data_IF_722371961941
#
_entry.id   IF_722371961941
#
_cell.length_a   1.000
_cell.length_b   1.000
_cell.length_c   1.000
_cell.angle_alpha   90.00
_cell.angle_beta   90.00
_cell.angle_gamma   90.00
#
_symmetry.space_group_name_H-M   'P 1'
#
loop_
_entity.id
_entity.type
_entity.pdbx_description
1 polymer ?
#
# COMPACT_ATOMS: atom_id res chain seq x y z
N UNK A 1 41.99 -48.99 78.65
CA UNK A 1 40.62 -47.67 78.42
C UNK A 1 41.21 -47.58 77.46
N UNK A 2 39.99 -46.94 76.01
CA UNK A 2 40.18 -46.54 74.78
C UNK A 2 40.82 -45.06 75.22
N UNK A 3 41.42 -44.92 73.82
CA UNK A 3 41.44 -43.81 73.62
C UNK A 3 41.91 -43.31 72.13
N UNK A 4 40.76 -42.82 71.47
CA UNK A 4 40.61 -43.37 70.20
C UNK A 4 41.26 -42.23 69.27
N UNK A 5 42.59 -42.67 68.05
CA UNK A 5 42.99 -41.89 67.28
C UNK A 5 42.02 -41.92 65.54
N UNK A 6 42.26 -40.61 65.86
CA UNK A 6 41.00 -40.00 64.00
C UNK A 6 42.10 -40.22 62.89
N UNK A 7 41.93 -40.66 62.08
CA UNK A 7 42.36 -40.69 61.00
C UNK A 7 41.25 -39.57 60.52
N UNK A 8 41.95 -38.32 59.62
CA UNK A 8 41.53 -37.30 59.22
C UNK A 8 41.92 -37.97 57.57
N UNK A 9 40.68 -38.38 56.69
CA UNK A 9 40.90 -38.65 55.35
C UNK A 9 40.71 -37.28 54.52
N UNK A 10 41.73 -36.90 53.86
CA UNK A 10 41.44 -35.75 52.83
C UNK A 10 41.19 -35.88 51.52
N UNK A 11 39.81 -35.62 51.11
CA UNK A 11 39.54 -36.13 50.03
C UNK A 11 39.89 -35.17 49.16
N UNK A 12 40.62 -35.23 47.65
CA UNK A 12 41.23 -34.88 47.26
C UNK A 12 39.91 -34.29 45.95
N UNK A 13 39.19 -32.88 46.00
CA UNK A 13 38.60 -33.05 45.05
C UNK A 13 39.39 -32.29 43.21
N UNK A 14 39.12 -33.60 42.70
CA UNK A 14 39.70 -33.24 41.50
C UNK A 14 38.36 -32.27 40.77
N UNK A 15 38.84 -30.74 40.64
CA UNK A 15 37.86 -29.73 39.60
C UNK A 15 38.69 -30.10 38.30
N UNK A 16 37.35 -30.77 37.47
CA UNK A 16 37.60 -31.10 36.45
C UNK A 16 37.07 -28.71 35.50
N UNK A 17 38.22 -28.65 34.97
CA UNK A 17 37.71 -27.21 34.52
C UNK A 17 37.17 -27.66 32.99
N UNK A 18 35.80 -27.23 32.97
CA UNK A 18 35.15 -27.01 31.96
C UNK A 18 35.40 -26.20 31.03
N UNK A 19 36.20 -26.03 30.37
CA UNK A 19 36.84 -25.04 29.38
C UNK A 19 35.30 -24.28 28.35
N UNK A 20 34.52 -23.75 28.66
CA UNK A 20 33.42 -23.28 28.09
C UNK A 20 34.74 -22.29 26.82
N UNK A 21 34.41 -22.77 25.18
CA UNK A 21 34.80 -21.97 24.81
C UNK A 21 33.70 -21.14 24.40
N UNK A 22 33.81 -19.72 24.05
CA UNK A 22 33.15 -19.17 23.54
C UNK A 22 32.49 -19.55 21.85
N UNK A 23 31.36 -19.99 21.98
CA UNK A 23 30.88 -20.00 20.45
C UNK A 23 30.38 -18.86 20.00
N UNK A 24 31.53 -18.50 19.05
CA UNK A 24 31.29 -17.08 17.75
C UNK A 24 30.50 -17.30 17.39
N UNK A 25 29.16 -17.30 17.54
CA UNK A 25 28.14 -17.18 16.24
C UNK A 25 28.64 -16.22 15.23
N UNK A 26 29.48 -16.82 14.67
CA UNK A 26 29.73 -15.71 13.22
C UNK A 26 28.28 -15.35 12.38
N UNK A 27 27.86 -14.15 12.46
CA UNK A 27 26.80 -13.49 11.93
C UNK A 27 26.55 -14.57 10.63
N UNK A 28 25.53 -14.83 10.27
CA UNK A 28 25.45 -15.50 9.48
C UNK A 28 25.07 -14.38 7.83
N UNK A 29 26.00 -14.15 6.60
CA UNK A 29 25.90 -13.67 5.26
C UNK A 29 25.24 -13.88 4.50
N UNK A 30 24.52 -13.44 3.47
CA UNK A 30 24.21 -13.50 2.63
C UNK A 30 24.94 -13.61 1.38
N UNK A 31 25.10 -14.86 0.83
CA UNK A 31 26.12 -14.84 -0.87
C UNK A 31 24.77 -14.71 -1.77
N UNK A 32 25.63 -14.16 -2.43
CA UNK A 32 24.55 -14.10 -3.82
C UNK A 32 24.97 -14.40 -4.79
N UNK A 33 26.21 -15.52 -4.40
CA UNK A 33 25.97 -16.58 -5.89
C UNK A 33 25.05 -17.70 -5.51
N UNK A 34 25.22 -18.13 -4.61
CA UNK A 34 24.17 -19.34 -3.85
C UNK A 34 22.84 -18.77 -4.03
N UNK A 35 22.51 -17.60 -3.69
CA UNK A 35 20.78 -16.95 -4.04
C UNK A 35 20.69 -16.71 -4.68
N UNK A 36 19.18 -16.97 -5.14
CA UNK A 36 18.77 -16.51 -6.26
C UNK A 36 17.33 -16.11 -6.48
N UNK A 37 17.38 -15.61 -7.61
CA UNK A 37 15.72 -15.06 -7.74
C UNK A 37 14.95 -16.25 -8.79
N UNK A 38 14.09 -16.73 -8.86
CA UNK A 38 13.23 -17.38 -9.59
C UNK A 38 11.67 -16.99 -9.89
N UNK A 39 11.44 -16.95 -11.55
CA UNK A 39 9.85 -16.46 -11.47
C UNK A 39 9.53 -17.63 -12.24
N UNK A 40 7.80 -18.30 -12.31
CA UNK A 40 7.26 -19.25 -12.41
C UNK A 40 6.81 -18.70 -13.76
N UNK A 41 6.50 -17.78 -14.51
CA UNK A 41 6.16 -16.87 -15.77
C UNK A 41 7.15 -16.05 -16.05
N UNK A 42 7.22 -16.34 -17.64
CA UNK A 42 8.36 -15.26 -18.29
C UNK A 42 7.50 -14.27 -19.16
N UNK A 43 6.18 -14.62 -19.44
CA UNK A 43 5.28 -13.52 -20.63
C UNK A 43 4.11 -13.65 -20.17
N UNK A 44 3.38 -12.52 -20.15
CA UNK A 44 2.02 -12.11 -19.34
C UNK A 44 1.52 -10.95 -20.00
N UNK A 45 0.24 -11.08 -20.04
CA UNK A 45 -0.87 -10.44 -20.24
C UNK A 45 -0.21 -9.03 -19.56
N UNK A 46 -0.53 -7.50 -19.94
CA UNK A 46 -0.31 -6.51 -19.57
C UNK A 46 -1.33 -5.84 -18.96
N UNK A 47 -2.43 -6.77 -18.42
CA UNK A 47 -3.64 -6.26 -17.80
C UNK A 47 -4.19 -5.63 -16.86
N UNK A 48 -2.63 -5.88 -15.82
CA UNK A 48 -3.07 -5.72 -14.72
C UNK A 48 -3.46 -6.96 -13.45
N UNK A 49 -3.90 -7.88 -14.06
CA UNK A 49 -4.51 -9.51 -13.21
C UNK A 49 -3.50 -10.55 -13.85
N UNK A 50 -3.30 -10.51 -15.00
CA UNK A 50 -2.32 -11.49 -15.07
C UNK A 50 -0.45 -11.83 -14.65
N UNK A 51 -0.49 -12.31 -13.60
CA UNK A 51 0.68 -11.61 -12.81
C UNK A 51 1.61 -13.72 -13.07
N UNK A 52 2.82 -12.91 -12.11
CA UNK A 52 3.88 -14.27 -12.09
C UNK A 52 4.43 -13.80 -10.61
N UNK A 53 4.39 -15.47 -10.34
CA UNK A 53 4.98 -15.71 -8.64
C UNK A 53 6.40 -15.37 -8.85
N UNK A 54 7.52 -14.41 -7.95
CA UNK A 54 9.03 -14.30 -7.74
C UNK A 54 9.65 -14.62 -6.77
N UNK A 55 9.91 -15.57 -6.89
CA UNK A 55 10.10 -16.00 -5.45
C UNK A 55 12.13 -15.99 -5.27
N UNK A 56 12.05 -15.50 -4.38
CA UNK A 56 14.05 -15.26 -3.70
C UNK A 56 14.46 -16.13 -2.97
N UNK A 57 15.32 -16.38 -3.14
CA UNK A 57 15.38 -17.50 -2.40
C UNK A 57 17.24 -17.41 -1.69
N UNK A 58 17.41 -17.61 -0.40
CA UNK A 58 18.49 -16.85 0.52
C UNK A 58 19.47 -17.85 0.86
N UNK A 59 20.62 -17.48 0.73
CA UNK A 59 21.65 -18.82 1.12
C UNK A 59 22.74 -18.07 1.08
N UNK A 60 23.52 -18.49 2.72
CA UNK A 60 25.35 -18.61 2.59
C UNK A 60 26.02 -18.96 2.00
N UNK A 61 27.40 -19.00 1.87
CA UNK A 61 28.43 -19.23 1.42
C UNK A 61 28.59 -20.76 1.73
N UNK A 62 27.82 -21.47 2.39
CA UNK A 62 27.90 -22.88 2.83
C UNK A 62 26.55 -24.01 2.21
N UNK A 63 25.94 -23.38 1.52
CA UNK A 63 24.32 -23.31 0.97
C UNK A 63 23.29 -23.35 2.20
N UNK A 64 23.23 -22.96 3.21
CA UNK A 64 21.94 -23.22 4.11
C UNK A 64 20.95 -22.07 3.80
N UNK A 65 19.78 -22.64 4.24
CA UNK A 65 19.16 -21.18 4.38
C UNK A 65 19.12 -20.27 4.99
N UNK A 66 19.27 -19.08 4.54
CA UNK A 66 18.69 -17.85 5.78
C UNK A 66 17.53 -17.74 6.14
N UNK A 67 16.84 -17.87 7.08
CA UNK A 67 15.67 -17.65 7.90
C UNK A 67 15.56 -16.48 8.52
N UNK A 68 14.23 -15.68 8.40
CA UNK A 68 13.86 -14.71 9.45
C UNK A 68 14.68 -13.16 8.85
N UNK A 69 15.33 -13.46 7.47
CA UNK A 69 16.07 -12.48 6.27
C UNK A 69 15.14 -11.47 5.36
N UNK A 70 14.72 -10.20 5.44
CA UNK A 70 14.29 -9.24 4.99
C UNK A 70 14.31 -9.16 3.69
N UNK A 71 13.47 -9.24 3.07
CA UNK A 71 13.63 -9.20 1.16
C UNK A 71 12.93 -7.79 0.66
N UNK A 72 13.71 -7.89 -0.35
CA UNK A 72 12.94 -6.66 -1.30
C UNK A 72 13.14 -7.03 -2.69
N UNK A 73 11.97 -6.75 -3.74
CA UNK A 73 11.95 -6.84 -5.13
C UNK A 73 12.01 -5.43 -5.93
N UNK A 74 13.16 -5.81 -7.31
CA UNK A 74 13.03 -4.10 -7.80
C UNK A 74 12.64 -4.69 -9.20
N UNK A 75 11.57 -3.96 -9.74
CA UNK A 75 11.72 -3.80 -11.33
C UNK A 75 12.80 -2.83 -11.92
N UNK A 76 13.27 -3.25 -13.24
CA UNK A 76 13.63 -2.44 -14.08
C UNK A 76 13.18 -0.98 -14.40
N UNK A 77 11.65 -1.03 -14.81
CA UNK A 77 10.84 -0.26 -15.17
C UNK A 77 9.94 0.23 -14.15
N UNK A 78 9.84 0.79 -12.64
CA UNK A 78 10.10 0.82 -11.53
C UNK A 78 8.55 1.02 -11.73
N UNK A 79 7.66 2.55 -11.40
CA UNK A 79 5.99 2.62 -11.01
C UNK A 79 5.45 1.71 -12.51
N UNK A 80 6.15 1.48 -13.52
CA UNK A 80 5.48 0.75 -14.32
C UNK A 80 4.70 -0.74 -13.99
N UNK A 81 5.31 -1.29 -12.90
CA UNK A 81 5.33 -2.47 -12.63
C UNK A 81 5.06 -2.44 -11.20
N UNK A 82 3.53 -3.13 -10.96
CA UNK A 82 2.97 -3.57 -9.69
C UNK A 82 3.62 -4.92 -8.78
N UNK A 83 4.87 -4.47 -7.72
CA UNK A 83 5.12 -5.26 -7.30
C UNK A 83 4.10 -5.72 -5.66
N UNK A 84 3.70 -7.06 -5.82
CA UNK A 84 2.47 -6.93 -4.46
C UNK A 84 3.95 -8.39 -3.46
N UNK A 85 3.85 -7.55 -2.33
CA UNK A 85 4.51 -8.45 -0.97
C UNK A 85 3.44 -9.70 -0.46
N UNK A 86 3.92 -10.95 -0.68
CA UNK A 86 3.31 -12.05 0.07
C UNK A 86 4.13 -12.28 0.75
N UNK A 87 5.33 -12.34 0.78
CA UNK A 87 6.27 -12.67 2.53
C UNK A 87 7.87 -11.87 1.87
N UNK A 88 8.21 -10.74 2.86
CA UNK A 88 9.02 -10.26 2.62
C UNK A 88 10.57 -10.68 3.66
N UNK A 89 9.74 -12.03 4.35
CA UNK A 89 10.91 -12.45 5.15
C UNK A 89 10.93 -13.82 5.20
N UNK A 90 12.35 -14.11 4.85
CA UNK A 90 12.45 -15.66 4.30
C UNK A 90 12.04 -16.74 5.28
N UNK A 91 11.22 -17.41 5.09
CA UNK A 91 11.29 -18.85 5.66
C UNK A 91 11.92 -19.93 6.08
N UNK A 92 11.36 -21.10 6.83
CA UNK A 92 12.76 -22.23 7.08
C UNK A 92 13.59 -22.58 5.83
N UNK A 93 13.26 -22.28 4.47
CA UNK A 93 13.92 -22.79 3.37
C UNK A 93 14.80 -21.54 2.91
N UNK A 94 14.56 -20.83 3.11
CA UNK A 94 15.05 -19.35 3.18
C UNK A 94 14.50 -18.62 1.81
N UNK A 95 12.83 -18.92 1.80
CA UNK A 95 12.24 -18.44 0.83
C UNK A 95 11.63 -17.38 1.25
N UNK A 96 11.58 -16.08 -0.24
CA UNK A 96 10.45 -14.90 -0.49
C UNK A 96 9.37 -15.02 -1.43
N UNK A 97 8.36 -14.64 -1.01
CA UNK A 97 7.62 -14.62 -2.21
C UNK A 97 6.97 -12.96 -2.61
N UNK A 98 7.25 -12.72 -4.05
CA UNK A 98 6.50 -11.60 -4.77
C UNK A 98 5.49 -11.75 -5.71
N UNK A 99 4.55 -11.21 -6.22
CA UNK A 99 3.66 -11.07 -6.74
C UNK A 99 4.02 -9.97 -7.90
N UNK A 100 3.92 -10.26 -9.43
CA UNK A 100 4.17 -9.22 -10.38
C UNK A 100 3.22 -8.64 -11.37
N UNK A 101 3.20 -8.05 -11.48
CA UNK A 101 1.64 -7.10 -12.46
C UNK A 101 2.33 -6.39 -13.42
N UNK A 102 1.71 -5.79 -14.86
CA UNK A 102 2.12 -4.66 -15.28
C UNK A 102 0.98 -4.39 -16.37
N UNK A 103 0.22 -2.83 -17.08
CA UNK A 103 -0.75 -2.21 -17.28
C UNK A 103 0.39 -2.11 -18.86
N UNK A 104 1.97 -2.28 -18.78
CA UNK A 104 2.54 -1.67 -19.88
C UNK A 104 3.13 -2.49 -20.45
N UNK A 105 3.43 -2.93 -21.64
CA UNK A 105 4.14 -3.47 -22.68
C UNK A 105 5.40 -3.58 -22.58
N UNK A 106 6.02 -4.33 -22.60
CA UNK A 106 7.57 -4.14 -22.65
C UNK A 106 8.38 -5.85 -21.63
N UNK A 107 9.82 -5.27 -21.53
CA UNK A 107 10.46 -6.28 -20.70
C UNK A 107 10.73 -5.92 -19.39
N UNK A 108 10.60 -6.58 -18.01
CA UNK A 108 11.10 -5.75 -17.16
C UNK A 108 12.18 -6.88 -16.46
N UNK A 109 13.09 -6.55 -16.00
CA UNK A 109 14.10 -7.14 -15.15
C UNK A 109 13.80 -6.91 -13.48
N UNK A 110 14.08 -8.15 -13.05
CA UNK A 110 13.45 -8.39 -11.44
C UNK A 110 14.74 -8.69 -10.72
N UNK A 111 15.23 -8.18 -9.39
CA UNK A 111 16.48 -8.05 -8.99
C UNK A 111 16.04 -7.66 -7.63
N UNK A 112 16.58 -8.98 -6.83
CA UNK A 112 16.32 -9.03 -5.29
C UNK A 112 17.14 -8.35 -4.19
N UNK A 113 17.23 -8.30 -3.42
CA UNK A 113 17.82 -7.90 -1.91
C UNK A 113 17.41 -8.60 -0.72
N UNK A 114 18.26 -8.74 -0.16
CA UNK A 114 18.20 -9.77 1.01
C UNK A 114 18.76 -9.17 2.03
N UNK A 115 18.82 -8.57 3.20
CA UNK A 115 19.32 -7.66 4.25
C UNK A 115 20.04 -6.94 3.36
N UNK A 116 21.15 -6.55 3.70
CA UNK A 116 21.70 -5.26 2.67
C UNK A 116 22.37 -5.46 1.72
N UNK A 117 22.45 -6.96 1.33
CA UNK A 117 23.01 -7.28 -0.13
C UNK A 117 21.60 -7.23 -1.35
N UNK A 118 22.60 -6.95 -1.90
CA UNK A 118 21.91 -7.04 -3.83
C UNK A 118 22.24 -8.43 -4.11
N UNK A 119 21.51 -9.53 -4.58
CA UNK A 119 21.57 -10.13 -5.60
C UNK A 119 21.69 -9.97 -6.93
N UNK A 120 22.85 -10.66 -7.58
CA UNK A 120 23.34 -10.36 -8.75
C UNK A 120 22.27 -11.26 -9.99
N UNK A 121 21.81 -12.23 -9.38
CA UNK A 121 20.87 -13.33 -10.40
C UNK A 121 19.60 -12.63 -10.66
N UNK A 122 19.27 -12.27 -11.76
CA UNK A 122 17.97 -11.61 -12.08
C UNK A 122 17.14 -12.60 -12.45
N UNK A 123 15.79 -12.34 -12.72
CA UNK A 123 14.75 -12.62 -13.71
C UNK A 123 14.15 -11.83 -14.50
N UNK A 124 13.62 -12.25 -15.93
CA UNK A 124 12.93 -11.57 -16.80
C UNK A 124 11.70 -11.95 -17.17
N UNK A 125 10.94 -10.87 -17.34
CA UNK A 125 9.33 -11.39 -17.88
C UNK A 125 8.71 -10.18 -18.96
N UNK A 126 8.25 -10.59 -19.73
CA UNK A 126 7.54 -9.78 -20.91
C UNK A 126 5.76 -9.38 -20.90
N UNK A 127 5.72 -8.52 -20.67
CA UNK A 127 4.61 -8.10 -20.77
C UNK A 127 3.91 -7.50 -22.43
N UNK A 128 2.75 -8.35 -22.82
CA UNK A 128 2.10 -7.53 -23.89
C UNK A 128 0.33 -7.73 -24.03
N UNK A 129 0.13 -6.77 -25.24
CA UNK A 129 -1.34 -6.64 -24.95
C UNK A 129 -2.18 -5.51 -24.04
N UNK A 130 -1.12 -4.63 -23.51
CA UNK A 130 -1.31 -3.64 -22.59
C UNK A 130 -1.86 -2.24 -22.85
N UNK A 131 -1.97 -1.14 -22.08
CA UNK A 131 -1.90 0.24 -22.27
C UNK A 131 -1.55 0.88 -23.44
N UNK A 132 -2.16 1.08 -24.55
CA UNK A 132 -1.28 1.63 -25.69
C UNK A 132 -1.28 3.16 -25.48
N UNK A 133 -2.04 3.83 -24.70
CA UNK A 133 -2.43 5.13 -24.32
C UNK A 133 -1.13 5.44 -23.14
N UNK A 134 -0.86 6.44 -23.20
CA UNK A 134 0.33 7.28 -22.22
C UNK A 134 -0.65 7.72 -21.09
N UNK A 135 -0.72 7.48 -19.74
CA UNK A 135 -1.25 8.39 -18.92
C UNK A 135 -0.41 8.63 -17.75
N UNK A 136 -0.57 9.86 -16.95
CA UNK A 136 0.03 9.98 -15.89
C UNK A 136 -0.62 10.24 -14.77
N UNK A 137 -0.10 9.53 -13.74
CA UNK A 137 -0.82 9.05 -12.04
C UNK A 137 -1.24 11.14 -11.83
N UNK A 138 -2.46 10.67 -11.61
CA UNK A 138 -3.02 12.45 -11.03
C UNK A 138 -4.10 12.90 -12.63
N UNK A 139 -3.82 11.93 -13.59
CA UNK A 139 -4.46 12.36 -14.74
C UNK A 139 -6.36 12.26 -14.04
N UNK A 140 -7.23 12.65 -14.76
CA UNK A 140 -8.59 12.37 -15.35
C UNK A 140 -9.07 11.55 -15.96
N UNK A 141 -9.76 10.65 -16.14
CA UNK A 141 -10.35 10.14 -16.80
C UNK A 141 -11.79 9.38 -17.36
N UNK A 142 -12.41 8.90 -18.62
CA UNK A 142 -13.82 8.60 -18.66
C UNK A 142 -13.71 8.28 -20.17
N UNK A 143 -14.60 7.45 -20.38
CA UNK A 143 -15.17 6.51 -21.29
C UNK A 143 -15.71 7.64 -22.45
N UNK A 144 -15.65 8.08 -23.84
CA UNK A 144 -16.76 8.53 -25.00
C UNK A 144 -18.13 8.30 -24.65
N UNK A 145 -18.67 9.41 -24.12
CA UNK A 145 -20.12 9.04 -24.52
C UNK A 145 -20.54 8.27 -25.96
N UNK A 146 -21.36 7.35 -25.40
CA UNK A 146 -22.00 6.39 -26.01
C UNK A 146 -23.62 7.49 -26.76
N UNK A 147 -23.40 8.48 -27.09
CA UNK A 147 -24.88 9.25 -27.25
C UNK A 147 -26.34 8.74 -26.77
N UNK A 148 -26.30 8.06 -25.57
CA UNK A 148 -27.26 7.79 -25.55
C UNK A 148 -27.91 7.81 -23.80
N UNK A 149 -28.62 8.64 -23.85
CA UNK A 149 -28.95 9.83 -22.87
C UNK A 149 -30.01 8.52 -21.87
N UNK A 150 -30.29 7.69 -22.18
CA UNK A 150 -30.65 6.60 -21.34
C UNK A 150 -29.94 5.92 -20.75
N UNK A 151 -28.82 5.60 -21.09
CA UNK A 151 -27.80 4.99 -20.20
C UNK A 151 -27.06 6.02 -19.61
N UNK A 152 -26.01 5.69 -18.43
CA UNK A 152 -25.10 6.20 -17.66
C UNK A 152 -23.95 5.48 -17.45
N UNK A 153 -23.47 4.86 -18.35
CA UNK A 153 -22.32 3.87 -18.95
C UNK A 153 -21.25 5.21 -19.17
N UNK A 154 -21.23 5.91 -19.77
CA UNK A 154 -20.11 7.11 -19.95
C UNK A 154 -20.06 8.32 -18.56
N UNK A 155 -21.13 8.06 -17.81
CA UNK A 155 -20.70 9.18 -16.92
C UNK A 155 -19.99 9.54 -15.90
N UNK A 156 -19.47 8.04 -15.87
CA UNK A 156 -18.24 7.78 -14.75
C UNK A 156 -16.89 8.61 -15.21
N UNK A 157 -16.46 9.14 -14.37
CA UNK A 157 -14.71 10.10 -14.18
C UNK A 157 -14.12 8.97 -13.32
N UNK A 158 -13.22 9.10 -13.82
CA UNK A 158 -12.06 8.05 -12.78
C UNK A 158 -10.78 9.18 -12.07
N UNK A 159 -10.54 9.05 -11.59
CA UNK A 159 -8.76 9.29 -11.26
C UNK A 159 -7.82 8.29 -11.83
N UNK A 160 -7.05 8.21 -12.61
CA UNK A 160 -5.51 7.56 -12.64
C UNK A 160 -4.68 7.56 -11.37
N UNK A 161 -4.57 6.78 -10.78
CA UNK A 161 -3.69 6.72 -9.40
C UNK A 161 -1.94 5.95 -9.72
N UNK A 162 -0.98 6.24 -8.58
CA UNK A 162 0.49 6.00 -8.75
C UNK A 162 0.25 4.76 -9.43
N UNK A 163 -0.62 3.61 -8.24
CA UNK A 163 -0.52 1.79 -8.76
C UNK A 163 -0.72 1.95 -9.43
N UNK A 164 -1.51 2.75 -10.89
CA UNK A 164 -1.54 1.87 -11.43
C UNK A 164 -3.29 1.53 -11.84
N UNK A 165 -3.66 1.96 -10.88
CA UNK A 165 -5.42 1.73 -10.72
C UNK A 165 -6.65 2.95 -10.87
N UNK A 166 -7.86 2.71 -11.62
CA UNK A 166 -8.36 3.88 -11.52
C UNK A 166 -9.55 3.79 -10.36
N UNK A 167 -9.77 5.49 -9.66
CA UNK A 167 -10.61 5.76 -8.69
C UNK A 167 -11.02 6.06 -9.20
N UNK A 168 -12.83 5.38 -8.95
CA UNK A 168 -14.15 5.64 -9.25
C UNK A 168 -14.80 7.28 -8.59
N UNK A 169 -14.93 8.76 -9.20
CA UNK A 169 -16.02 9.13 -8.44
C UNK A 169 -17.43 8.48 -8.36
N UNK A 170 -17.80 8.80 -6.74
CA UNK A 170 -19.27 7.89 -6.53
C UNK A 170 -20.33 8.71 -7.56
N UNK A 171 -19.88 10.16 -7.25
CA UNK A 171 -21.19 11.52 -7.35
C UNK A 171 -19.99 12.48 -7.96
N UNK A 172 -21.05 13.65 -8.62
CA UNK A 172 -20.06 15.06 -9.01
C UNK A 172 -19.79 15.91 -7.50
N UNK A 173 -20.93 15.66 -6.52
CA UNK A 173 -20.32 16.48 -5.24
C UNK A 173 -18.87 16.08 -5.13
N UNK A 174 -18.43 14.79 -4.64
CA UNK A 174 -17.34 14.43 -4.11
C UNK A 174 -16.24 14.73 -5.46
N UNK A 175 -16.46 14.68 -6.56
CA UNK A 175 -15.55 15.23 -7.35
C UNK A 175 -15.70 17.00 -7.62
N UNK A 176 -16.29 17.53 -7.49
CA UNK A 176 -16.33 18.76 -7.43
C UNK A 176 -15.51 19.54 -5.73
N UNK A 177 -15.20 18.10 -5.38
CA UNK A 177 -14.03 18.77 -3.57
C UNK A 177 -13.13 18.68 -4.19
N UNK A 178 -12.02 18.45 -5.37
CA UNK A 178 -11.15 17.62 -5.53
C UNK A 178 -10.81 18.91 -6.66
N UNK A 179 -11.95 19.05 -7.92
CA UNK A 179 -11.53 19.86 -9.16
C UNK A 179 -12.74 20.91 -9.29
N UNK A 180 -12.10 21.79 -9.70
CA UNK A 180 -13.59 22.74 -10.27
C UNK A 180 -14.10 22.75 -10.92
N UNK A 181 -14.08 21.57 -12.17
CA UNK A 181 -14.44 21.54 -13.35
C UNK A 181 -14.33 20.62 -14.01
N UNK A 182 -14.72 19.76 -15.48
CA UNK A 182 -14.37 18.61 -15.96
C UNK A 182 -13.26 19.10 -16.87
N UNK A 183 -12.73 19.88 -17.09
CA UNK A 183 -11.81 20.85 -18.11
C UNK A 183 -10.42 19.68 -18.29
N UNK A 184 -9.88 18.88 -17.18
CA UNK A 184 -9.05 18.60 -17.25
C UNK A 184 -9.30 17.02 -17.44
N UNK A 185 -10.87 16.58 -17.83
CA UNK A 185 -11.11 14.91 -18.17
C UNK A 185 -10.75 14.76 -19.35
N UNK A 186 -9.70 13.69 -19.70
CA UNK A 186 -9.46 13.38 -20.49
C UNK A 186 -10.29 12.06 -21.11
N UNK A 187 -10.79 12.26 -22.59
CA UNK A 187 -11.49 10.77 -23.14
C UNK A 187 -10.46 9.86 -23.86
N UNK A 188 -10.36 8.00 -23.47
CA UNK A 188 -9.62 7.16 -23.67
C UNK A 188 -10.55 6.39 -24.07
N UNK A 189 -10.36 5.65 -24.84
CA UNK A 189 -10.78 4.31 -25.31
C UNK A 189 -11.16 2.94 -24.59
N UNK A 190 -12.51 2.80 -24.77
CA UNK A 190 -12.76 1.94 -24.09
C UNK A 190 -12.17 0.32 -23.39
N UNK A 191 -11.69 -0.28 -24.40
CA UNK A 191 -10.86 -1.22 -24.31
C UNK A 191 -9.36 -0.85 -23.76
N UNK A 192 -9.08 0.47 -23.56
CA UNK A 192 -7.79 1.02 -22.98
C UNK A 192 -8.54 0.92 -21.61
N UNK A 193 -9.64 1.48 -21.21
CA UNK A 193 -10.08 1.64 -19.91
C UNK A 193 -10.44 0.17 -19.54
N UNK A 194 -11.02 -0.91 -20.20
CA UNK A 194 -11.04 -1.83 -19.44
C UNK A 194 -9.94 -2.57 -18.90
N UNK A 195 -8.54 -2.46 -19.19
CA UNK A 195 -7.13 -2.86 -18.61
C UNK A 195 -6.95 -2.26 -17.48
N UNK A 196 -7.76 -0.75 -16.86
CA UNK A 196 -7.08 -0.32 -15.96
C UNK A 196 -8.25 -0.68 -14.59
N UNK A 197 -7.40 -1.30 -13.36
CA UNK A 197 -8.24 -2.20 -12.36
C UNK A 197 -8.91 -1.20 -11.53
N UNK A 198 -9.64 -1.17 -10.57
CA UNK A 198 -10.29 -0.50 -10.25
C UNK A 198 -9.74 -0.89 -8.56
N UNK A 199 -9.46 0.68 -8.07
CA UNK A 199 -8.65 0.76 -6.88
C UNK A 199 -9.46 1.30 -5.74
N UNK A 200 -10.66 1.27 -6.03
CA UNK A 200 -11.85 1.79 -5.04
C UNK A 200 -12.65 2.97 -5.14
N UNK A 201 -12.80 3.53 -4.44
CA UNK A 201 -13.80 4.89 -4.51
C UNK A 201 -13.26 6.36 -3.66
N UNK A 202 -13.12 6.65 -4.50
CA UNK A 202 -12.89 8.44 -4.11
C UNK A 202 -13.47 9.29 -2.77
N UNK A 203 -13.07 9.77 -1.91
CA UNK A 203 -13.83 9.74 -0.98
C UNK A 203 -13.93 11.25 -1.14
N UNK A 204 -14.74 12.17 -0.20
CA UNK A 204 -14.95 13.47 -0.23
C UNK A 204 -13.93 14.17 0.44
N UNK A 205 -12.61 15.22 -0.22
CA UNK A 205 -11.43 15.93 -0.40
C UNK A 205 -11.23 16.84 1.38
N UNK A 206 -10.47 15.91 2.22
CA UNK A 206 -10.21 16.49 3.39
C UNK A 206 -10.34 17.58 4.32
N UNK A 207 -11.22 18.09 4.65
CA UNK A 207 -11.19 19.50 5.11
C UNK A 207 -12.44 20.36 4.52
N UNK A 208 -12.85 19.88 3.07
CA UNK A 208 -13.77 20.52 2.43
C UNK A 208 -14.78 20.98 2.55
N UNK A 209 -15.72 19.59 2.97
CA UNK A 209 -17.28 19.53 3.28
C UNK A 209 -16.93 18.89 4.45
N UNK A 210 -18.82 19.13 5.43
CA UNK A 210 -19.16 18.12 6.51
C UNK A 210 -20.02 17.76 5.34
N UNK A 211 -19.81 16.21 6.30
CA UNK A 211 -20.96 15.14 5.47
C UNK A 211 -22.10 14.51 6.42
N UNK A 212 -23.28 14.52 6.11
CA UNK A 212 -24.43 13.98 7.23
C UNK A 212 -24.76 12.68 6.05
N UNK A 213 -25.50 11.57 7.11
CA UNK A 213 -26.15 10.20 6.65
C UNK A 213 -27.62 10.45 7.30
N UNK A 214 -28.92 10.01 6.28
CA UNK A 214 -29.91 10.42 6.49
C UNK A 214 -30.54 9.35 7.91
N UNK A 215 -29.63 8.48 8.33
CA UNK A 215 -29.64 7.03 9.22
C UNK A 215 -28.79 7.86 10.45
N UNK A 216 -28.31 9.10 10.80
CA UNK A 216 -27.46 9.45 11.70
C UNK A 216 -27.74 11.08 11.69
N UNK A 217 -28.06 11.64 12.98
CA UNK A 217 -28.01 13.00 13.58
C UNK A 217 -27.03 13.75 13.29
N UNK A 218 -25.91 13.46 13.45
CA UNK A 218 -24.74 13.97 13.35
C UNK A 218 -23.82 14.46 12.38
N UNK A 219 -23.31 15.38 12.65
CA UNK A 219 -22.54 16.33 11.09
C UNK A 219 -20.89 15.87 11.51
N UNK A 220 -20.61 15.14 9.98
CA UNK A 220 -18.75 14.76 10.37
C UNK A 220 -18.41 15.64 9.51
N UNK A 221 -16.68 16.12 10.35
CA UNK A 221 -15.60 16.73 9.19
C UNK A 221 -14.73 15.34 8.55
N UNK A 222 -14.61 15.32 7.19
CA UNK A 222 -13.95 14.44 6.07
C UNK A 222 -12.12 14.95 6.74
N UNK A 223 -11.60 13.89 7.10
CA UNK A 223 -10.20 14.10 6.98
C UNK A 223 -9.53 13.29 6.38
N UNK A 224 -8.11 12.96 6.50
CA UNK A 224 -7.31 12.10 5.07
C UNK A 224 -7.83 11.00 5.62
N UNK A 225 -7.69 9.58 4.28
CA UNK A 225 -7.44 8.49 4.04
C UNK A 225 -9.42 8.37 3.90
N UNK A 226 -10.91 9.41 3.95
CA UNK A 226 -11.90 9.03 4.26
C UNK A 226 -12.16 8.64 5.74
N UNK A 227 -11.77 9.57 6.85
CA UNK A 227 -12.15 9.32 8.29
C UNK A 227 -12.62 10.31 8.53
N UNK A 228 -13.88 10.11 9.04
CA UNK A 228 -14.98 10.95 9.76
C UNK A 228 -14.93 10.95 10.84
N UNK A 229 -15.03 12.93 11.05
CA UNK A 229 -14.88 12.85 12.93
C UNK A 229 -16.21 13.90 12.83
N UNK A 230 -16.83 13.88 14.13
CA UNK A 230 -18.07 13.78 14.33
C UNK A 230 -17.56 15.23 15.04
N UNK A 231 -18.27 16.57 14.68
CA UNK A 231 -18.47 17.87 15.52
C UNK A 231 -19.18 17.60 16.48
N UNK A 232 -19.28 17.76 17.31
CA UNK A 232 -20.02 17.62 18.58
C UNK A 232 -20.85 18.92 19.38
N UNK A 233 -20.44 19.83 18.59
CA UNK A 233 -21.72 20.97 18.33
C UNK A 233 -21.82 22.20 17.38
N UNK A 234 -22.46 22.63 16.92
CA UNK A 234 -22.90 23.54 15.95
C UNK A 234 -21.29 24.93 16.25
N UNK A 235 -20.81 25.10 17.39
CA UNK A 235 -19.51 26.16 17.49
C UNK A 235 -18.46 25.27 16.82
N UNK A 236 -18.50 24.27 17.08
CA UNK A 236 -17.36 23.63 15.86
C UNK A 236 -17.08 23.83 14.66
N UNK A 237 -18.50 23.58 14.12
CA UNK A 237 -18.66 23.74 12.73
C UNK A 237 -18.45 25.26 12.01
N UNK A 238 -19.05 25.74 13.20
CA UNK A 238 -18.94 27.62 12.87
C UNK A 238 -17.21 28.03 13.08
N UNK A 239 -16.25 27.24 13.80
CA UNK A 239 -15.32 27.68 14.17
C UNK A 239 -14.56 27.29 12.68
N UNK A 240 -14.88 26.40 12.08
CA UNK A 240 -14.27 25.69 10.41
C UNK A 240 -15.06 26.72 9.78
N UNK A 241 -16.08 26.98 9.49
CA UNK A 241 -16.54 27.38 7.92
C UNK A 241 -17.14 28.42 8.33
N UNK A 242 -17.11 29.45 9.49
CA UNK A 242 -17.65 30.87 9.54
C UNK A 242 -19.66 30.58 9.61
N UNK A 243 -20.35 31.47 10.04
CA UNK A 243 -21.81 31.26 10.12
C UNK A 243 -22.80 30.96 8.64
N UNK A 244 -22.23 30.32 7.94
CA UNK A 244 -22.80 29.70 6.91
C UNK A 244 -22.17 28.66 6.63
N UNK A 245 -21.61 27.63 7.91
CA UNK A 245 -21.58 26.56 8.28
C UNK A 245 -22.43 25.40 7.44
N UNK A 246 -23.88 25.71 7.67
CA UNK A 246 -24.52 24.69 7.59
C UNK A 246 -24.48 24.52 5.47
N UNK A 247 -24.36 25.53 4.83
CA UNK A 247 -23.97 25.45 3.43
C UNK A 247 -22.50 24.09 2.77
N UNK A 248 -21.90 24.24 3.79
CA UNK A 248 -20.72 23.25 3.72
C UNK A 248 -21.13 22.05 3.93
N UNK A 249 -22.48 21.18 4.19
CA UNK A 249 -22.65 20.34 4.82
C UNK A 249 -23.65 19.74 3.54
N UNK A 250 -22.78 18.79 3.02
CA UNK A 250 -23.51 17.46 1.62
C UNK A 250 -24.15 16.21 2.70
N UNK A 251 -25.71 15.59 2.15
CA UNK A 251 -26.09 14.93 2.32
C UNK A 251 -25.24 13.53 1.70
N UNK A 252 -24.99 12.42 2.25
CA UNK A 252 -24.57 11.24 1.67
C UNK A 252 -25.54 10.07 1.54
N UNK A 253 -25.52 9.39 0.49
CA UNK A 253 -26.29 7.81 0.30
C UNK A 253 -25.59 7.05 1.58
N UNK A 254 -26.48 6.52 1.83
CA UNK A 254 -25.81 5.58 3.12
C UNK A 254 -25.31 4.41 2.36
N UNK A 255 -25.56 4.00 0.46
CA UNK A 255 -24.42 3.55 0.14
C UNK A 255 -22.80 3.60 -0.08
N UNK A 256 -22.38 4.82 0.16
CA UNK A 256 -21.55 5.33 0.47
C UNK A 256 -20.53 5.48 1.45
N UNK A 257 -21.80 4.89 2.87
CA UNK A 257 -21.20 5.24 4.57
C UNK A 257 -20.05 3.80 4.17
N UNK A 258 -19.90 3.06 3.45
CA UNK A 258 -18.96 2.04 3.52
C UNK A 258 -17.43 2.49 3.05
N UNK A 259 -17.19 3.29 2.21
CA UNK A 259 -16.51 4.40 1.79
C UNK A 259 -15.60 4.92 2.80
N UNK A 260 -16.19 4.94 4.30
CA UNK A 260 -15.69 5.86 5.16
C UNK A 260 -15.42 5.49 6.64
N UNK A 261 -14.70 5.32 7.09
CA UNK A 261 -14.38 5.56 8.63
C UNK A 261 -14.42 6.15 9.80
N UNK A 262 -14.29 5.72 11.18
CA UNK A 262 -14.56 7.00 12.15
C UNK A 262 -13.59 6.84 12.80
N UNK A 263 -13.03 8.23 13.13
CA UNK A 263 -12.65 8.63 14.30
C UNK A 263 -12.70 9.08 15.12
N UNK A 264 -12.05 10.01 15.96
CA UNK A 264 -12.30 10.48 17.67
C UNK A 264 -12.74 11.70 17.03
N UNK A 265 -14.46 11.84 17.99
CA UNK A 265 -15.22 13.48 17.60
C UNK A 265 -14.23 14.03 18.30
N UNK A 266 -14.29 15.37 17.81
CA UNK A 266 -13.92 17.12 17.96
C UNK A 266 -15.02 17.58 18.99
N UNK A 267 -14.54 17.88 19.92
CA UNK A 267 -15.10 18.85 21.25
C UNK A 267 -14.33 20.58 20.64
N UNK A 268 -13.25 20.92 20.10
CA UNK A 268 -12.78 22.25 19.61
C UNK A 268 -12.43 22.41 18.03
N UNK A 269 -13.02 23.29 17.19
CA UNK A 269 -12.23 23.58 16.31
C UNK A 269 -11.26 23.58 16.06
N UNK A 270 -10.53 23.96 17.06
CA UNK A 270 -8.88 24.04 17.72
C UNK A 270 -8.02 22.75 17.49
N UNK A 271 -8.90 22.12 17.73
CA UNK A 271 -8.15 20.20 17.51
C UNK A 271 -7.95 19.81 15.87
N UNK A 272 -8.45 20.61 14.87
CA UNK A 272 -8.35 20.15 13.74
C UNK A 272 -8.54 21.55 12.87
N UNK A 273 -7.21 21.87 12.25
CA UNK A 273 -6.75 22.81 11.27
C UNK A 273 -6.78 22.58 10.12
N UNK A 274 -7.86 22.90 9.61
CA UNK A 274 -8.55 22.54 8.14
C UNK A 274 -7.66 22.64 7.22
N UNK A 275 -7.47 23.99 6.74
CA UNK A 275 -5.88 24.39 6.25
C UNK A 275 -4.58 23.15 6.06
N UNK A 276 -4.82 23.01 7.28
CA UNK A 276 -3.35 21.96 7.36
C UNK A 276 -3.61 21.00 6.82
N UNK A 277 -4.79 20.26 6.96
CA UNK A 277 -5.45 18.97 6.50
C UNK A 277 -5.48 18.92 4.96
N UNK A 278 -6.17 20.16 4.74
CA UNK A 278 -6.23 20.57 3.04
C UNK A 278 -5.21 20.47 2.35
N UNK A 279 -3.80 21.01 3.03
CA UNK A 279 -2.47 21.48 2.22
C UNK A 279 -2.22 20.13 2.51
N UNK A 280 -2.03 18.99 3.33
CA UNK A 280 -1.53 17.78 3.08
C UNK A 280 -1.74 16.74 2.56
N UNK A 281 -3.24 17.03 1.54
CA UNK A 281 -3.58 16.28 1.13
C UNK A 281 -4.28 16.98 -0.32
N UNK A 282 -3.22 17.20 -1.44
CA UNK A 282 -3.53 17.98 -2.25
C UNK A 282 -3.78 17.06 -3.71
N UNK A 283 -3.53 15.93 -3.79
CA UNK A 283 -3.81 14.99 -4.55
C UNK A 283 -4.80 13.68 -3.87
N UNK A 284 -5.51 12.89 -4.60
CA UNK A 284 -5.89 11.57 -4.44
C UNK A 284 -5.06 11.14 -3.53
N UNK A 285 -3.70 10.62 -4.43
CA UNK A 285 -3.02 9.86 -3.89
C UNK A 285 -2.03 9.97 -2.63
N UNK A 286 -2.24 11.11 -1.88
CA UNK A 286 -1.79 11.64 -0.62
C UNK A 286 -2.62 11.39 -0.15
N UNK A 287 -4.00 11.27 -0.07
CA UNK A 287 -5.17 10.84 0.43
C UNK A 287 -5.42 9.67 0.82
N UNK A 288 -4.88 8.73 0.25
CA UNK A 288 -5.41 7.48 0.12
C UNK A 288 -3.94 6.73 0.84
N UNK A 289 -2.68 7.50 0.59
CA UNK A 289 -1.69 6.72 1.11
C UNK A 289 -0.57 6.25 0.02
N UNK A 290 -0.89 6.30 -1.06
CA UNK A 290 -0.32 5.32 -2.15
C UNK A 290 0.92 5.89 -2.68
#
# INVERSE_FOLDING_TARGET
>A
MRTMRYLTTASIICALLVVLTPFVTSAQSVDAENSRVTIDKAELKADGIDNALVTVTARDTNMLPLVGWTTKLYSSRGVADEIREESTITDILGKAYFRVFSLKDGTATFTAQVGATMLDRTVTSTYSGGLSIFLQPGELIKIPDDNDSKTLSDTAVYYYAVDGKRYVFPNEKTYFTWYADFSKVKIIPIDQMSLIPIGGNVTYRPGTRMLKFQTDTKTYIVTRGGVLRWAMTEDVARGWFGTEWNTFVDDVSEAFYVNYTFGEPVASHLDLALDIIKDATRTIDQDRGL
#
